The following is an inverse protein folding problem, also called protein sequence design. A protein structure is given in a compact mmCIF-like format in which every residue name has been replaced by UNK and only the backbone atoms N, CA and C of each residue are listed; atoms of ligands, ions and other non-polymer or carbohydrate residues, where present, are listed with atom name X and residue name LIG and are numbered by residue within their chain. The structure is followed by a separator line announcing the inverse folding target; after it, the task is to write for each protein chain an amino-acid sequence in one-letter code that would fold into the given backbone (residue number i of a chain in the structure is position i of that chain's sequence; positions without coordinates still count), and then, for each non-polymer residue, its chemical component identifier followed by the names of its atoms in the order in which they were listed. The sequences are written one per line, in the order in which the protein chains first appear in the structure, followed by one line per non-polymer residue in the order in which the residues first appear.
data_IF_908496893275
#
_entry.id   IF_908496893275
#
_cell.length_a   1.000
_cell.length_b   1.000
_cell.length_c   1.000
_cell.angle_alpha   90.00
_cell.angle_beta   90.00
_cell.angle_gamma   90.00
#
_symmetry.space_group_name_H-M   'P 1'
#
loop_
_entity.id
_entity.type
_entity.pdbx_description
1 polymer ?
#
# COMPACT_ATOMS: atom_id res chain seq x y z
N UNK A 1 8.06 3.86 14.59
CA UNK A 1 7.23 5.50 15.37
C UNK A 1 5.86 4.31 15.53
N UNK A 2 5.29 4.03 16.46
CA UNK A 2 4.06 3.31 16.92
C UNK A 2 2.82 4.34 16.27
N UNK A 3 1.49 3.71 15.87
CA UNK A 3 0.66 4.25 15.17
C UNK A 3 -0.29 4.99 16.56
N UNK A 4 -0.83 5.72 16.10
CA UNK A 4 -1.92 6.52 17.30
C UNK A 4 -2.77 5.46 17.70
N UNK A 5 -3.00 5.47 19.07
CA UNK A 5 -4.72 4.57 19.35
C UNK A 5 -5.49 5.60 18.87
N UNK A 6 -6.12 5.39 17.89
CA UNK A 6 -7.42 5.80 17.17
C UNK A 6 -8.55 5.37 18.10
N UNK A 7 -8.61 4.44 18.86
CA UNK A 7 -9.87 3.66 19.30
C UNK A 7 -9.75 4.48 20.72
N UNK A 8 -8.94 5.32 21.25
CA UNK A 8 -8.39 5.34 22.80
C UNK A 8 -8.83 7.35 22.05
N UNK A 9 -8.28 7.51 21.11
CA UNK A 9 -8.87 9.11 21.23
C UNK A 9 -10.09 9.00 21.42
N UNK A 10 -10.90 8.35 20.73
CA UNK A 10 -12.34 8.71 20.15
C UNK A 10 -12.83 8.57 21.63
N UNK A 11 -12.84 7.57 22.41
CA UNK A 11 -12.45 7.06 23.40
C UNK A 11 -13.28 8.12 24.53
N UNK A 12 -11.71 9.22 24.85
CA UNK A 12 -10.91 10.01 25.24
C UNK A 12 -11.73 11.39 24.92
N UNK A 13 -12.51 11.20 23.26
CA UNK A 13 -13.04 12.79 22.99
C UNK A 13 -14.88 12.44 23.22
N UNK A 14 -15.14 10.92 24.19
CA UNK A 14 -16.68 10.75 24.19
C UNK A 14 -17.38 10.33 22.76
N UNK A 15 -16.63 10.20 22.07
CA UNK A 15 -17.12 9.46 20.50
C UNK A 15 -16.69 8.00 20.39
N UNK A 16 -16.85 6.79 21.09
CA UNK A 16 -16.44 5.51 20.53
C UNK A 16 -16.83 5.45 19.33
N UNK A 17 -17.58 5.22 19.43
CA UNK A 17 -18.45 4.63 18.30
C UNK A 17 -18.43 5.50 16.61
N UNK A 18 -17.26 6.44 16.55
CA UNK A 18 -17.06 7.20 15.18
C UNK A 18 -15.99 6.29 14.35
N UNK A 19 -15.21 5.25 15.37
CA UNK A 19 -13.68 4.50 14.47
C UNK A 19 -14.28 3.19 14.51
N UNK A 20 -13.97 2.47 13.62
CA UNK A 20 -13.20 1.14 12.94
C UNK A 20 -12.22 0.41 12.57
N UNK A 21 -11.29 -0.01 13.27
CA UNK A 21 -9.94 -0.11 12.70
C UNK A 21 -10.16 -1.98 12.55
N UNK A 22 -9.44 -2.42 10.61
CA UNK A 22 -9.19 -3.51 10.65
C UNK A 22 -8.00 -3.52 10.46
N UNK A 23 -7.03 -4.84 10.68
CA UNK A 23 -5.96 -5.27 10.68
C UNK A 23 -6.07 -6.39 9.59
N UNK A 24 -5.08 -6.81 8.91
CA UNK A 24 -4.75 -8.55 8.15
C UNK A 24 -3.05 -8.66 8.45
N UNK A 25 -3.30 -9.75 8.37
CA UNK A 25 -2.06 -11.03 8.13
C UNK A 25 -1.60 -10.54 6.79
N UNK A 26 -2.55 -10.42 6.04
CA UNK A 26 -2.40 -10.89 4.30
C UNK A 26 -1.12 -10.63 3.75
N UNK A 27 -0.42 -9.77 4.63
CA UNK A 27 0.77 -9.03 3.87
C UNK A 27 2.07 -9.72 4.67
N UNK A 28 1.93 -10.26 5.79
CA UNK A 28 2.77 -10.52 6.46
C UNK A 28 2.89 -12.49 7.20
N UNK A 29 1.92 -12.98 6.59
CA UNK A 29 2.27 -14.02 6.84
C UNK A 29 1.68 -15.37 5.98
N UNK A 30 0.60 -15.91 5.56
CA UNK A 30 0.76 -16.66 4.21
C UNK A 30 -0.32 -16.05 3.43
N UNK A 31 0.69 -16.35 1.88
CA UNK A 31 0.00 -16.07 0.48
C UNK A 31 -1.26 -16.09 0.57
N UNK A 32 -2.45 -15.86 0.62
CA UNK A 32 -4.11 -16.41 0.45
C UNK A 32 -4.85 -16.80 1.54
N UNK A 33 -3.86 -17.06 2.53
CA UNK A 33 -4.22 -17.76 3.88
C UNK A 33 -4.09 -16.71 5.09
N UNK A 34 -4.41 -14.96 5.11
CA UNK A 34 -4.46 -13.99 5.79
C UNK A 34 -5.33 -14.44 6.75
N UNK A 35 -5.43 -14.22 8.08
CA UNK A 35 -6.68 -13.68 9.12
C UNK A 35 -6.88 -12.30 8.66
N UNK A 36 -8.06 -11.57 9.26
CA UNK A 36 -8.24 -10.40 9.63
C UNK A 36 -8.93 -10.02 10.62
N UNK A 37 -8.76 -9.00 11.51
CA UNK A 37 -10.02 -8.60 12.35
C UNK A 37 -10.60 -7.19 12.60
N UNK A 38 -11.41 -7.21 13.31
CA UNK A 38 -12.37 -5.61 13.07
C UNK A 38 -12.19 -5.29 15.02
N UNK A 39 -11.70 -3.97 14.80
CA UNK A 39 -11.64 -3.78 16.04
C UNK A 39 -12.77 -2.30 16.42
N UNK A 40 -13.62 -1.84 17.33
CA UNK A 40 -14.35 -0.95 17.26
C UNK A 40 -14.76 -1.08 19.02
N UNK A 41 -15.75 -0.05 19.04
CA UNK A 41 -16.92 -0.04 20.59
C UNK A 41 -17.50 -1.18 20.20
N UNK A 42 -17.90 -1.55 21.75
CA UNK A 42 -18.83 -2.99 21.88
C UNK A 42 -20.13 -2.22 21.40
N UNK A 43 -20.89 -1.39 21.29
CA UNK A 43 -22.07 -1.56 20.33
C UNK A 43 -21.77 -1.36 18.96
N UNK A 44 -21.09 -1.21 18.44
CA UNK A 44 -20.83 -1.30 17.41
C UNK A 44 -19.98 -2.70 16.54
N UNK A 45 -19.17 -3.79 17.73
CA UNK A 45 -19.47 -4.74 17.53
C UNK A 45 -20.05 -6.03 17.54
N UNK A 46 -21.16 -5.67 18.91
CA UNK A 46 -22.14 -6.20 18.97
C UNK A 46 -23.47 -6.18 17.47
N UNK A 47 -23.31 -4.64 17.14
CA UNK A 47 -24.56 -4.69 15.87
C UNK A 47 -23.45 -5.66 14.72
N UNK A 48 -22.00 -5.39 14.37
CA UNK A 48 -21.93 -5.90 13.32
C UNK A 48 -21.50 -7.47 13.87
N UNK A 49 -21.91 -8.35 15.09
CA UNK A 49 -21.29 -9.71 15.34
C UNK A 49 -23.53 -9.87 14.74
N UNK A 50 -24.42 -9.36 14.84
CA UNK A 50 -25.56 -9.75 14.30
C UNK A 50 -25.54 -9.91 12.54
N UNK A 51 -25.18 -8.76 12.10
CA UNK A 51 -24.67 -8.99 10.97
C UNK A 51 -24.36 -10.33 10.26
N UNK A 52 -22.52 -10.44 10.80
CA UNK A 52 -22.38 -11.12 10.22
C UNK A 52 -22.95 -12.85 10.60
N UNK A 53 -23.35 -12.93 12.07
CA UNK A 53 -24.09 -14.50 12.09
C UNK A 53 -25.16 -14.28 11.43
N UNK A 54 -25.50 -13.79 10.81
CA UNK A 54 -26.31 -14.55 9.65
C UNK A 54 -25.32 -14.94 8.62
N UNK A 55 -24.50 -14.39 7.99
CA UNK A 55 -23.86 -14.82 6.85
C UNK A 55 -22.66 -15.60 7.43
N UNK A 56 -22.42 -15.95 8.29
CA UNK A 56 -21.28 -17.20 8.44
C UNK A 56 -21.71 -17.89 9.92
N UNK A 57 -21.51 -19.30 10.30
CA UNK A 57 -22.40 -19.60 11.26
C UNK A 57 -20.53 -19.78 12.24
N UNK A 58 -19.56 -19.67 11.43
CA UNK A 58 -18.00 -20.00 12.09
C UNK A 58 -16.98 -19.33 11.00
N UNK A 59 -16.03 -18.75 11.30
CA UNK A 59 -15.13 -18.41 10.49
C UNK A 59 -13.85 -20.08 10.54
N UNK A 60 -12.78 -19.66 9.24
CA UNK A 60 -12.11 -21.34 9.49
C UNK A 60 -10.95 -20.72 10.64
N UNK A 61 -11.31 -21.80 11.58
CA UNK A 61 -10.98 -22.36 12.98
C UNK A 61 -9.73 -22.64 12.71
N UNK A 62 -8.94 -23.52 11.75
CA UNK A 62 -8.12 -24.18 11.26
C UNK A 62 -6.70 -22.95 10.55
N UNK A 63 -7.46 -22.52 9.85
CA UNK A 63 -6.26 -21.00 9.56
C UNK A 63 -5.82 -20.12 10.57
N UNK A 64 -7.04 -20.04 11.81
CA UNK A 64 -6.94 -19.26 13.22
C UNK A 64 -6.14 -20.09 13.81
N UNK A 65 -6.02 -21.46 13.92
CA UNK A 65 -4.67 -21.73 14.98
C UNK A 65 -3.57 -22.22 14.05
N UNK A 66 -3.65 -22.19 12.77
CA UNK A 66 -2.04 -21.72 12.13
C UNK A 66 -1.38 -20.95 12.41
N UNK A 67 -2.40 -19.38 12.56
CA UNK A 67 -1.57 -18.40 12.41
C UNK A 67 -1.26 -18.40 14.68
N UNK A 68 -2.36 -18.41 14.95
CA UNK A 68 -1.69 -18.60 16.46
C UNK A 68 -0.13 -19.73 16.72
N UNK A 69 -0.15 -20.76 15.93
CA UNK A 69 0.88 -21.90 16.19
C UNK A 69 2.36 -21.08 15.57
N UNK A 70 2.10 -20.51 14.84
CA UNK A 70 2.94 -19.49 14.01
C UNK A 70 3.65 -18.06 14.74
N UNK A 71 2.63 -17.01 14.75
CA UNK A 71 2.79 -16.12 15.13
C UNK A 71 3.10 -16.13 16.88
N UNK A 72 2.83 -17.01 17.85
CA UNK A 72 2.44 -17.44 19.02
C UNK A 72 2.23 -15.84 20.09
N UNK A 73 3.18 -15.03 20.02
CA UNK A 73 3.32 -14.27 20.84
C UNK A 73 3.94 -12.25 19.98
N UNK A 74 3.59 -11.34 20.64
CA UNK A 74 3.83 -10.04 20.38
C UNK A 74 5.06 -9.91 19.75
N UNK A 75 5.87 -10.36 20.58
CA UNK A 75 7.55 -10.77 20.03
C UNK A 75 7.72 -11.27 18.81
N UNK A 76 7.29 -12.72 18.74
CA UNK A 76 7.84 -13.34 17.77
C UNK A 76 7.01 -12.54 16.20
N UNK A 77 6.45 -12.13 16.23
CA UNK A 77 5.06 -11.66 15.10
C UNK A 77 6.16 -10.39 14.70
N UNK A 78 6.65 -9.49 15.50
CA UNK A 78 7.46 -8.09 15.87
C UNK A 78 9.06 -8.53 15.23
N UNK A 79 9.30 -9.80 15.46
CA UNK A 79 10.61 -10.73 14.93
C UNK A 79 10.29 -11.08 13.57
N UNK A 80 9.53 -11.67 12.59
CA UNK A 80 8.83 -11.83 11.33
C UNK A 80 8.62 -10.55 10.81
N UNK A 81 8.30 -9.35 11.23
CA UNK A 81 7.91 -8.29 10.80
C UNK A 81 9.48 -7.31 10.70
N UNK A 82 10.66 -7.71 11.31
CA UNK A 82 12.11 -7.00 11.00
C UNK A 82 12.71 -7.59 10.38
N UNK A 83 12.31 -9.47 10.00
CA UNK A 83 12.85 -9.90 8.69
C UNK A 83 12.69 -9.82 7.22
N UNK A 84 10.89 -9.39 7.14
CA UNK A 84 10.41 -8.80 6.12
C UNK A 84 11.02 -7.42 5.95
N UNK A 85 11.38 -6.73 7.21
CA UNK A 85 11.68 -4.68 7.07
C UNK A 85 13.19 -5.00 6.31
N UNK A 86 13.83 -6.08 6.54
CA UNK A 86 15.28 -6.37 5.71
C UNK A 86 15.35 -6.46 4.45
N UNK A 87 14.37 -7.47 4.15
CA UNK A 87 14.15 -7.51 2.76
C UNK A 87 13.43 -6.78 1.88
N UNK A 88 12.76 -5.95 2.59
CA UNK A 88 11.68 -4.56 1.85
C UNK A 88 12.69 -3.45 2.14
N UNK A 89 13.31 -2.95 2.56
CA UNK A 89 14.25 -1.89 3.01
C UNK A 89 15.32 -1.31 2.01
N UNK A 90 15.85 -2.40 1.37
CA UNK A 90 16.75 -2.10 0.46
C UNK A 90 15.94 -1.50 -0.81
N UNK A 91 14.71 -2.21 -0.92
CA UNK A 91 14.48 -1.58 -2.76
C UNK A 91 13.66 -1.00 -2.51
N UNK A 92 13.01 -0.33 -1.67
CA UNK A 92 12.07 0.89 -0.86
C UNK A 92 13.21 1.82 -1.20
N UNK A 93 14.35 1.88 -0.18
CA UNK A 93 15.64 2.92 -0.73
C UNK A 93 15.69 2.80 -2.30
N UNK A 94 16.52 1.83 -3.15
CA UNK A 94 16.64 2.13 -4.35
C UNK A 94 15.78 2.52 -5.12
N UNK A 95 14.01 2.59 -4.90
CA UNK A 95 13.16 3.84 -5.72
C UNK A 95 13.30 4.83 -5.22
N UNK A 96 12.98 5.35 -4.22
CA UNK A 96 13.41 6.81 -3.27
C UNK A 96 14.48 7.45 -4.09
N UNK A 97 15.87 6.44 -4.07
CA UNK A 97 16.68 7.34 -4.44
C UNK A 97 16.99 7.20 -6.30
N UNK A 98 16.55 6.56 -6.44
CA UNK A 98 16.33 6.67 -8.15
C UNK A 98 15.12 7.73 -8.40
N UNK A 99 14.03 7.72 -7.62
CA UNK A 99 12.95 9.15 -7.82
C UNK A 99 13.63 10.56 -7.18
N UNK A 100 14.19 10.39 -6.44
CA UNK A 100 14.90 11.72 -5.60
C UNK A 100 16.25 12.10 -6.86
N UNK A 101 16.69 11.30 -7.22
CA UNK A 101 17.81 11.58 -8.48
C UNK A 101 17.12 11.95 -9.84
N UNK A 102 15.98 11.56 -10.16
CA UNK A 102 15.95 11.85 -11.91
C UNK A 102 14.63 12.20 -11.68
N UNK A 103 13.47 12.55 -10.73
CA UNK A 103 12.48 13.42 -10.70
C UNK A 103 12.52 14.75 -10.20
N UNK A 104 12.91 14.13 -8.98
CA UNK A 104 13.02 15.61 -7.62
C UNK A 104 13.41 16.74 -8.72
N UNK A 105 14.34 16.56 -9.67
CA UNK A 105 15.27 18.20 -10.33
C UNK A 105 13.79 18.65 -11.00
N UNK A 106 13.21 17.28 -11.60
CA UNK A 106 12.57 17.97 -12.95
C UNK A 106 10.84 19.08 -12.35
N UNK A 107 10.80 18.81 -11.11
CA UNK A 107 9.73 19.51 -10.54
C UNK A 107 8.61 19.43 -10.89
N UNK A 108 7.70 18.06 -11.66
CA UNK A 108 6.38 17.99 -12.11
C UNK A 108 5.74 16.70 -10.92
N UNK A 109 6.56 16.24 -10.67
CA UNK A 109 5.69 15.13 -9.20
C UNK A 109 6.40 15.58 -8.01
N UNK A 110 5.79 14.62 -7.29
CA UNK A 110 5.85 14.62 -5.62
C UNK A 110 5.38 13.24 -5.05
N UNK A 111 5.75 13.06 -4.11
CA UNK A 111 5.89 11.11 -3.24
C UNK A 111 6.00 11.23 -2.17
N UNK A 112 5.54 10.20 -1.32
CA UNK A 112 5.68 10.18 -0.42
C UNK A 112 7.36 9.32 0.30
N UNK A 113 7.32 9.39 1.36
CA UNK A 113 8.99 9.03 2.02
C UNK A 113 8.19 7.43 3.06
N UNK A 114 7.50 6.47 2.52
CA UNK A 114 7.01 5.82 3.76
C UNK A 114 8.04 5.34 4.84
N UNK A 115 7.57 5.48 6.03
CA UNK A 115 8.36 4.88 7.27
C UNK A 115 8.12 3.29 7.24
N UNK A 116 7.07 2.68 6.53
CA UNK A 116 6.60 0.86 6.71
C UNK A 116 5.82 0.91 5.61
N UNK A 117 5.19 -0.36 5.45
CA UNK A 117 3.87 -0.86 4.29
C UNK A 117 4.63 -0.99 2.95
N UNK A 118 4.39 -1.19 1.79
CA UNK A 118 4.12 -1.88 0.92
C UNK A 118 4.30 -1.09 -0.70
N UNK A 119 4.05 -0.02 -0.64
CA UNK A 119 3.90 1.15 -1.44
C UNK A 119 4.39 2.44 -1.41
N UNK A 120 5.15 3.33 -2.41
CA UNK A 120 5.19 4.62 -2.57
C UNK A 120 4.38 4.95 -3.79
N UNK A 121 3.24 6.35 -2.86
CA UNK A 121 2.28 7.03 -3.46
C UNK A 121 2.94 7.99 -4.18
N UNK A 122 3.36 8.52 -5.67
CA UNK A 122 3.46 9.15 -6.42
C UNK A 122 2.26 10.16 -7.06
N UNK A 123 2.75 11.58 -6.99
CA UNK A 123 1.86 12.52 -7.69
C UNK A 123 2.45 12.81 -8.85
N UNK A 124 1.95 12.68 -10.27
CA UNK A 124 2.70 13.47 -11.11
C UNK A 124 2.29 14.28 -11.88
N UNK A 125 2.13 15.63 -13.10
CA UNK A 125 1.42 16.11 -13.70
C UNK A 125 -0.05 15.78 -13.71
N UNK A 126 -1.20 16.61 -13.42
CA UNK A 126 -2.24 16.07 -13.55
C UNK A 126 -2.59 15.94 -15.08
N UNK A 127 -3.11 14.52 -15.28
CA UNK A 127 -3.35 14.39 -16.80
C UNK A 127 -2.03 13.61 -17.38
N UNK A 128 -1.17 12.67 -16.94
CA UNK A 128 -0.29 12.16 -16.89
C UNK A 128 -0.18 10.49 -16.57
N UNK A 129 -1.04 10.52 -15.39
CA UNK A 129 -0.58 9.06 -14.91
C UNK A 129 -0.65 8.04 -16.04
N UNK A 130 -1.86 7.87 -16.36
CA UNK A 130 -2.31 6.87 -17.45
C UNK A 130 -1.90 6.66 -18.80
N UNK A 131 -1.16 7.75 -19.33
CA UNK A 131 0.26 8.00 -19.94
C UNK A 131 1.44 7.35 -19.44
N UNK A 132 1.77 7.81 -18.72
CA UNK A 132 3.21 7.12 -18.38
C UNK A 132 2.99 5.85 -17.90
N UNK A 133 2.11 4.97 -17.50
CA UNK A 133 1.76 3.86 -17.47
C UNK A 133 1.97 3.03 -18.55
N UNK A 134 0.83 4.19 -19.49
CA UNK A 134 0.80 3.19 -21.13
C UNK A 134 2.66 2.87 -21.68
N UNK A 135 3.42 4.44 -21.83
CA UNK A 135 4.60 3.71 -22.53
C UNK A 135 5.03 3.22 -21.60
N UNK A 136 5.27 3.25 -20.41
CA UNK A 136 6.52 1.58 -18.77
C UNK A 136 5.52 0.25 -19.99
N UNK A 137 4.31 0.24 -19.75
CA UNK A 137 3.78 -0.90 -20.16
C UNK A 137 4.43 -1.53 -21.41
N UNK A 138 4.38 -0.06 -22.94
CA UNK A 138 4.76 -0.71 -24.28
C UNK A 138 6.58 -1.00 -24.14
N UNK A 139 7.53 -0.37 -22.98
CA UNK A 139 8.81 -1.00 -22.62
C UNK A 139 8.87 -1.86 -21.93
N UNK A 140 7.72 -2.71 -21.38
CA UNK A 140 7.91 -4.16 -20.66
C UNK A 140 7.29 -3.89 -19.40
N UNK A 141 7.72 -2.76 -18.90
CA UNK A 141 7.06 -2.27 -17.19
C UNK A 141 5.75 -2.61 -16.80
N UNK A 142 5.45 -3.20 -16.47
CA UNK A 142 3.90 -3.44 -15.81
C UNK A 142 3.95 -2.99 -14.40
N UNK A 143 2.80 -1.83 -14.05
CA UNK A 143 2.64 -1.29 -12.69
C UNK A 143 0.73 -1.73 -12.65
N UNK A 144 1.03 -1.34 -11.70
CA UNK A 144 -0.63 -1.33 -11.09
C UNK A 144 -1.30 -0.26 -11.56
N UNK A 145 -2.60 -0.18 -12.57
CA UNK A 145 -3.14 0.84 -13.13
C UNK A 145 -3.53 2.04 -12.34
N UNK A 146 -3.63 3.22 -13.47
CA UNK A 146 -3.71 4.49 -12.95
C UNK A 146 -5.25 4.22 -12.25
N UNK A 147 -5.12 4.73 -10.94
CA UNK A 147 -6.68 5.31 -10.49
C UNK A 147 -6.65 4.64 -9.35
N UNK A 148 -6.33 3.13 -9.20
CA UNK A 148 -6.07 1.91 -8.48
C UNK A 148 -6.29 2.73 -6.76
N UNK A 149 -6.00 3.61 -6.77
CA UNK A 149 -5.93 4.26 -4.72
C UNK A 149 -7.34 5.09 -4.91
N UNK A 150 -8.31 5.33 -5.94
CA UNK A 150 -9.20 5.85 -5.55
C UNK A 150 -10.53 4.86 -6.15
N UNK A 151 -11.51 5.42 -5.42
CA UNK A 151 -12.91 4.36 -5.35
C UNK A 151 -13.39 4.52 -7.14
N UNK A 152 -13.64 3.16 -7.76
CA UNK A 152 -14.19 2.76 -8.82
C UNK A 152 -13.06 3.02 -10.03
N UNK A 153 -11.90 3.09 -9.51
CA UNK A 153 -10.70 2.94 -10.12
C UNK A 153 -10.64 4.33 -11.08
N UNK A 154 -11.01 5.55 -10.53
CA UNK A 154 -11.51 6.95 -11.01
C UNK A 154 -10.41 7.85 -10.32
N UNK A 155 -9.46 8.30 -10.86
CA UNK A 155 -8.68 9.48 -9.95
C UNK A 155 -9.18 10.63 -10.85
N UNK A 156 -9.43 11.79 -10.39
CA UNK A 156 -10.37 13.01 -11.08
C UNK A 156 -9.11 13.39 -11.69
N UNK A 157 -7.66 13.22 -11.36
CA UNK A 157 -6.51 14.13 -11.67
C UNK A 157 -5.91 13.57 -12.45
N UNK A 158 -5.75 12.09 -12.82
CA UNK A 158 -5.08 10.97 -13.75
C UNK A 158 -3.67 11.57 -13.16
N UNK A 159 -3.10 11.65 -12.01
CA UNK A 159 -1.76 12.02 -11.77
C UNK A 159 -1.46 11.14 -10.45
N UNK A 160 -2.38 9.83 -9.52
CA UNK A 160 -1.66 9.15 -8.74
C UNK A 160 -1.36 8.12 -9.36
N UNK A 161 -0.20 7.62 -8.69
CA UNK A 161 0.68 6.28 -9.28
C UNK A 161 1.20 5.55 -7.72
N UNK A 162 0.68 4.35 -8.09
CA UNK A 162 1.03 3.48 -6.89
C UNK A 162 2.52 2.49 -7.20
N UNK A 163 3.67 2.35 -6.46
CA UNK A 163 4.54 1.96 -7.26
C UNK A 163 4.59 0.71 -5.94
N UNK A 164 4.78 -0.52 -6.22
CA UNK A 164 4.74 -2.00 -5.18
C UNK A 164 6.02 -2.77 -5.76
N UNK A 165 7.26 -1.68 -4.98
CA UNK A 165 8.63 -2.41 -5.10
C UNK A 165 8.71 -4.01 -4.25
N UNK A 166 7.76 -5.16 -4.32
CA UNK A 166 7.98 -5.88 -3.42
C UNK A 166 8.33 -7.19 -3.83
N UNK A 167 7.80 -7.16 -5.18
CA UNK A 167 8.00 -8.75 -5.90
C UNK A 167 9.83 -8.91 -6.64
N UNK A 168 10.16 -7.92 -7.68
CA UNK A 168 11.54 -8.05 -8.30
C UNK A 168 12.39 -7.92 -7.55
N UNK A 169 13.74 -8.68 -7.90
CA UNK A 169 15.39 -8.28 -7.13
C UNK A 169 15.60 -6.56 -7.48
N UNK A 170 16.47 -6.35 -6.84
CA UNK A 170 16.68 -4.85 -6.49
C UNK A 170 17.49 -4.40 -8.08
N UNK A 171 18.15 -5.28 -8.38
CA UNK A 171 18.78 -5.26 -10.22
C UNK A 171 18.03 -5.06 -11.27
N UNK A 172 16.54 -5.46 -11.57
CA UNK A 172 15.71 -6.00 -11.84
C UNK A 172 14.78 -4.48 -11.73
N UNK A 173 14.43 -3.63 -10.81
CA UNK A 173 13.54 -3.14 -9.95
C UNK A 173 14.38 -1.40 -10.52
N UNK A 174 15.91 -1.33 -10.24
CA UNK A 174 16.47 -0.35 -10.30
C UNK A 174 16.42 -0.34 -12.52
N UNK A 175 16.60 -0.94 -13.49
CA UNK A 175 15.69 -1.04 -14.36
C UNK A 175 14.89 -0.32 -14.93
N UNK A 176 13.40 -1.32 -13.87
CA UNK A 176 12.34 -0.87 -14.32
C UNK A 176 12.00 0.64 -13.49
N UNK A 177 12.82 1.09 -12.67
CA UNK A 177 12.43 2.52 -12.19
C UNK A 177 12.99 3.93 -13.70
N UNK A 178 14.11 3.15 -13.80
CA UNK A 178 14.84 4.21 -15.04
C UNK A 178 14.41 3.74 -15.98
N UNK A 179 13.51 2.87 -16.76
CA UNK A 179 12.48 3.08 -17.88
C UNK A 179 11.40 3.91 -17.50
N UNK A 180 10.96 3.66 -16.36
CA UNK A 180 9.57 4.15 -15.60
C UNK A 180 9.68 5.72 -15.13
N UNK A 181 10.91 6.16 -14.63
CA UNK A 181 11.37 7.32 -14.94
C UNK A 181 11.33 8.24 -16.37
N UNK A 182 12.03 7.68 -16.85
CA UNK A 182 11.77 8.21 -18.60
C UNK A 182 10.36 8.27 -18.82
N UNK A 183 9.37 7.41 -18.95
CA UNK A 183 7.97 7.66 -19.24
C UNK A 183 7.30 8.76 -18.35
N UNK A 184 7.88 8.77 -17.04
CA UNK A 184 7.17 10.16 -16.22
C UNK A 184 7.20 11.18 -16.92
N UNK A 185 8.57 11.13 -17.29
CA UNK A 185 9.44 12.36 -17.79
C UNK A 185 8.64 12.81 -19.59
N UNK A 186 8.74 11.49 -19.98
CA UNK A 186 8.12 11.98 -21.63
C UNK A 186 6.73 12.21 -21.95
N UNK A 187 5.88 11.10 -20.66
CA UNK A 187 3.93 11.83 -20.59
C UNK A 187 4.37 13.43 -20.22
N UNK A 188 5.02 14.02 -19.05
CA UNK A 188 5.28 15.33 -18.71
C UNK A 188 5.45 16.14 -20.21
N UNK A 189 6.48 15.43 -20.76
CA UNK A 189 7.11 16.51 -21.87
C UNK A 189 5.76 16.68 -23.04
N UNK A 190 5.17 15.85 -23.53
CA UNK A 190 3.92 15.65 -24.49
C UNK A 190 2.73 16.48 -23.45
N UNK A 191 2.75 16.43 -22.54
CA UNK A 191 1.34 17.20 -21.74
C UNK A 191 1.90 18.71 -22.14
N UNK A 192 3.15 19.05 -22.08
CA UNK A 192 3.61 20.57 -21.75
C UNK A 192 3.31 21.12 -23.32
N UNK A 193 4.28 20.19 -24.17
CA UNK A 193 4.10 20.40 -25.80
C UNK A 193 2.85 20.53 -26.11
N UNK A 194 1.31 20.40 -25.76
CA UNK A 194 0.05 19.60 -26.54
C UNK A 194 -0.04 18.63 -27.45
N UNK A 195 1.28 17.61 -27.57
CA UNK A 195 0.60 16.73 -28.44
C UNK A 195 0.70 15.09 -27.73
#
# INVERSE_FOLDING_TARGET
MPFPDIIGMCEEAGRPDMVYEFASTSKITFAGGGISCMCASKANIDYFTGVFGVQMISYDKVNQLRHVLYLKDRATTLQLMKKHAAVMAPKFRMVLDVLDQQIEPCGFACWNKPKGGYFVSLNTMPGTAKRALALAAEAGVTMTDAGATYPYGKDPQDSNIRIAPSLPPVEELEKAMDVFCTCLKLAALEKLLNI
#
